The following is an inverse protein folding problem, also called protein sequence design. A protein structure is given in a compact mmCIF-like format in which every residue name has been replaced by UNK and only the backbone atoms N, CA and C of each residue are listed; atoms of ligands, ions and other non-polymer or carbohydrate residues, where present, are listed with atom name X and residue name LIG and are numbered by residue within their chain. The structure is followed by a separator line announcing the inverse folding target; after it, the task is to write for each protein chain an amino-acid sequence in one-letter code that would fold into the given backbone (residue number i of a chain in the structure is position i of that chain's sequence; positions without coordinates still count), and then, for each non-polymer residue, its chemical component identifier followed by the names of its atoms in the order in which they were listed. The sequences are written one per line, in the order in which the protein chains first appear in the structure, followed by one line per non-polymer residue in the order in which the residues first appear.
data_IF_826521479532
#
_entry.id   IF_826521479532
#
_cell.length_a   1.000
_cell.length_b   1.000
_cell.length_c   1.000
_cell.angle_alpha   90.00
_cell.angle_beta   90.00
_cell.angle_gamma   90.00
#
_symmetry.space_group_name_H-M   'P 1'
#
loop_
_entity.id
_entity.type
_entity.pdbx_description
1 polymer ?
#
# COMPACT_ATOMS: atom_id res chain seq x y z
N UNK A 1 -13.93 11.35 -8.36
CA UNK A 1 -12.64 10.07 -8.24
C UNK A 1 -11.85 10.76 -6.44
N UNK A 2 -11.63 9.74 -5.95
CA UNK A 2 -10.49 9.68 -4.60
C UNK A 2 -9.50 8.75 -4.52
N UNK A 3 -8.73 9.22 -3.94
CA UNK A 3 -7.46 8.55 -3.69
C UNK A 3 -7.17 8.56 -2.60
N UNK A 4 -6.05 7.50 -2.34
CA UNK A 4 -5.75 6.89 -0.59
C UNK A 4 -4.39 6.92 -0.87
N UNK A 5 -3.75 6.83 0.45
CA UNK A 5 -2.50 6.42 0.81
C UNK A 5 -2.72 5.33 1.60
N UNK A 6 -1.74 4.46 1.84
CA UNK A 6 -1.38 4.05 3.51
C UNK A 6 0.34 4.04 3.64
N UNK A 7 0.62 4.13 4.79
CA UNK A 7 1.50 4.40 5.49
C UNK A 7 1.99 3.01 6.32
N UNK A 8 2.92 2.14 6.71
CA UNK A 8 3.46 1.56 7.25
C UNK A 8 4.89 1.70 8.05
N UNK A 9 4.69 1.58 9.19
CA UNK A 9 6.11 2.67 10.16
C UNK A 9 6.49 1.78 11.59
N UNK A 10 7.75 0.81 10.80
CA UNK A 10 8.54 -0.27 12.17
C UNK A 10 9.69 0.72 12.51
N UNK A 11 10.09 -0.21 13.39
CA UNK A 11 11.58 0.46 14.09
C UNK A 11 12.76 0.76 12.71
N UNK A 12 12.67 -0.44 12.11
CA UNK A 12 13.47 -0.06 10.77
C UNK A 12 13.23 -0.58 9.41
N UNK A 13 11.81 -0.14 9.02
CA UNK A 13 11.14 -0.36 8.20
C UNK A 13 10.11 0.83 8.19
N UNK A 14 10.01 1.50 6.74
CA UNK A 14 9.08 2.56 6.77
C UNK A 14 8.63 2.44 5.26
N UNK A 15 7.27 2.13 5.09
CA UNK A 15 7.00 2.45 3.68
C UNK A 15 5.01 3.46 3.29
N UNK A 16 5.43 3.80 2.39
CA UNK A 16 4.10 4.77 2.18
C UNK A 16 3.63 4.25 0.65
N UNK A 17 2.32 3.69 0.57
CA UNK A 17 1.91 3.13 -1.01
C UNK A 17 0.38 4.09 -1.03
N UNK A 18 0.32 4.53 -2.59
CA UNK A 18 -0.56 5.12 -2.85
C UNK A 18 -0.97 4.44 -3.70
N UNK A 19 -2.49 4.23 -3.39
CA UNK A 19 -3.61 3.72 -4.15
C UNK A 19 -3.83 4.30 -5.73
N UNK A 20 -4.50 3.34 -6.45
CA UNK A 20 -4.94 3.88 -7.70
C UNK A 20 -6.62 5.15 -7.30
N UNK A 21 -6.27 5.62 -8.27
CA UNK A 21 -7.41 6.24 -8.55
C UNK A 21 -8.92 5.80 -8.27
N UNK A 22 -10.07 6.21 -7.60
CA UNK A 22 -10.97 4.91 -7.25
C UNK A 22 -12.66 5.65 -7.51
N UNK A 23 -13.49 5.22 -7.87
CA UNK A 23 -14.90 6.05 -7.84
C UNK A 23 -15.53 6.09 -6.70
N UNK A 24 -15.16 5.60 -5.07
CA UNK A 24 -15.40 6.02 -3.87
C UNK A 24 -13.88 5.74 -3.23
N UNK A 25 -14.35 6.56 -1.91
CA UNK A 25 -13.38 6.20 -0.69
C UNK A 25 -12.66 4.65 -0.15
N UNK A 26 -14.29 4.38 -0.11
CA UNK A 26 -13.70 2.56 0.27
C UNK A 26 -12.64 1.97 -1.22
N UNK A 27 -13.12 2.00 -1.93
CA UNK A 27 -12.52 1.62 -3.40
C UNK A 27 -10.96 1.69 -3.15
N UNK A 28 -10.35 3.55 -2.84
CA UNK A 28 -9.62 3.57 -2.95
C UNK A 28 -8.46 3.07 -1.93
N UNK A 29 -8.60 2.95 -0.18
CA UNK A 29 -8.37 2.66 0.39
C UNK A 29 -8.43 1.01 -0.02
N UNK A 30 -9.07 0.57 0.05
CA UNK A 30 -8.58 -0.97 -0.37
C UNK A 30 -7.42 -1.34 -1.68
N UNK A 31 -7.16 -0.16 -2.42
CA UNK A 31 -6.62 -0.08 -3.85
C UNK A 31 -5.28 -0.07 -2.88
N UNK A 32 -5.26 0.95 -1.95
CA UNK A 32 -4.14 1.40 -1.59
C UNK A 32 -3.09 0.19 -0.89
N UNK A 33 -4.04 -0.18 -0.31
CA UNK A 33 -3.69 -1.72 1.22
C UNK A 33 -3.57 -2.76 0.03
N UNK A 34 -3.91 -3.17 -0.81
CA UNK A 34 -3.85 -4.32 -2.02
C UNK A 34 -2.00 -3.82 -2.37
N UNK A 35 -1.70 -2.60 -2.75
CA UNK A 35 -0.60 -2.51 -3.22
C UNK A 35 0.15 -2.69 -2.32
N UNK A 36 0.04 -2.31 -0.67
CA UNK A 36 1.08 -2.63 0.56
C UNK A 36 1.32 -3.98 0.46
N UNK A 37 0.57 -4.46 -0.07
CA UNK A 37 0.39 -6.16 0.68
C UNK A 37 1.08 -6.80 -0.59
N UNK A 38 1.36 -6.33 -1.61
CA UNK A 38 2.22 -6.62 -2.76
C UNK A 38 3.43 -6.47 -2.59
N UNK A 39 3.53 -4.73 -2.17
CA UNK A 39 5.14 -4.75 -2.62
C UNK A 39 6.02 -5.27 -0.79
N UNK A 40 5.10 -5.15 -0.01
CA UNK A 40 5.62 -6.46 1.48
C UNK A 40 5.95 -7.83 0.77
N UNK A 41 5.26 -8.00 0.08
CA UNK A 41 5.43 -9.75 -0.28
C UNK A 41 6.68 -10.09 -1.37
N UNK A 42 6.79 -8.89 -2.32
CA UNK A 42 7.72 -8.35 -3.14
C UNK A 42 9.30 -8.62 -2.61
N UNK A 43 9.14 -7.40 -1.35
CA UNK A 43 10.53 -7.53 -0.68
C UNK A 43 10.65 -8.62 0.47
N UNK A 44 9.87 -9.47 0.72
CA UNK A 44 10.06 -11.05 1.75
C UNK A 44 10.83 -11.97 0.63
N UNK A 45 10.48 -11.70 -0.60
CA UNK A 45 11.03 -12.26 -1.51
C UNK A 45 12.68 -12.01 -1.77
N UNK A 46 12.51 -10.90 -2.09
CA UNK A 46 14.10 -10.32 -2.54
C UNK A 46 14.98 -9.86 -1.35
N UNK A 47 14.52 -10.55 0.16
CA UNK A 47 15.59 -10.89 1.18
C UNK A 47 16.02 -12.16 1.45
N UNK A 48 15.57 -12.88 0.78
CA UNK A 48 16.02 -14.48 0.63
C UNK A 48 16.93 -14.85 -0.17
#
# INVERSE_FOLDING_TARGET
MYHASVRLRCLDFEMSITGDLRPTPHEARCSAASNMILELHKKAEQEQ
#
